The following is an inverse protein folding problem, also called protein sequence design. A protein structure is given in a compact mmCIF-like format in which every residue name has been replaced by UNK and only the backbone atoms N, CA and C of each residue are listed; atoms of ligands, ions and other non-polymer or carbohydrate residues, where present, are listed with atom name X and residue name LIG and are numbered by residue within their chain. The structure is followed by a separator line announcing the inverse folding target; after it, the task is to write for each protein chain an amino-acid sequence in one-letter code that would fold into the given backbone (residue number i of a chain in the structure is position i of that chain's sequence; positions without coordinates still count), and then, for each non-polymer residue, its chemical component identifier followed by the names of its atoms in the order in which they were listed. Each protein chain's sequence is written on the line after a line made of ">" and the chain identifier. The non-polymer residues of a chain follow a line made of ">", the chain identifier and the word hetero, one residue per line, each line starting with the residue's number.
data_IF_875684854159
#
_entry.id   IF_875684854159
#
_cell.length_a   1.000
_cell.length_b   1.000
_cell.length_c   1.000
_cell.angle_alpha   90.00
_cell.angle_beta   90.00
_cell.angle_gamma   90.00
#
_symmetry.space_group_name_H-M   'P 1'
#
loop_
_entity.id
_entity.type
_entity.pdbx_description
1 polymer ?
#
# COMPACT_ATOMS: atom_id res chain seq x y z
N UNK A 1 -17.61 -8.58 -15.59
CA UNK A 1 -17.00 -9.21 -13.99
C UNK A 1 -16.69 -8.12 -13.67
N UNK A 2 -17.12 -7.34 -12.80
CA UNK A 2 -16.68 -6.74 -11.83
C UNK A 2 -14.91 -6.27 -11.26
N UNK A 3 -14.18 -5.31 -11.12
CA UNK A 3 -12.53 -5.43 -11.09
C UNK A 3 -12.48 -6.01 -9.68
N UNK A 4 -13.62 -5.71 -9.02
CA UNK A 4 -14.22 -6.21 -7.42
C UNK A 4 -13.80 -8.17 -7.25
N UNK A 5 -14.81 -8.31 -8.37
CA UNK A 5 -14.94 -10.00 -8.88
C UNK A 5 -13.54 -10.06 -9.34
N UNK A 6 -12.55 -9.87 -10.18
CA UNK A 6 -11.21 -9.49 -10.62
C UNK A 6 -10.16 -9.63 -9.35
N UNK A 7 -10.20 -9.22 -8.55
CA UNK A 7 -9.46 -8.60 -7.36
C UNK A 7 -9.47 -9.58 -6.60
N UNK A 8 -10.89 -9.98 -6.03
CA UNK A 8 -11.58 -11.20 -5.18
C UNK A 8 -10.94 -12.42 -5.66
N UNK A 9 -10.51 -13.00 -7.19
CA UNK A 9 -10.76 -14.18 -7.86
C UNK A 9 -9.13 -13.99 -7.80
N UNK A 10 -8.91 -12.96 -8.20
CA UNK A 10 -7.15 -13.04 -8.10
C UNK A 10 -6.39 -13.28 -6.69
N UNK A 11 -6.98 -12.36 -5.69
CA UNK A 11 -6.79 -12.87 -4.36
C UNK A 11 -7.41 -14.44 -4.25
N UNK A 12 -7.77 -15.25 -4.47
CA UNK A 12 -8.61 -16.09 -4.33
C UNK A 12 -7.76 -17.39 -4.96
N UNK A 13 -7.58 -17.15 -5.97
CA UNK A 13 -6.73 -18.06 -7.17
C UNK A 13 -5.24 -17.89 -6.87
N UNK A 14 -4.69 -17.13 -6.10
CA UNK A 14 -3.05 -16.95 -6.22
C UNK A 14 -3.07 -16.81 -4.37
N UNK A 15 -3.43 -15.92 -3.98
CA UNK A 15 -3.28 -15.44 -2.36
C UNK A 15 -2.42 -14.39 -2.40
N UNK A 16 -2.35 -13.76 -1.45
CA UNK A 16 -1.59 -12.83 -1.15
C UNK A 16 0.18 -13.16 -1.03
N UNK A 17 0.16 -14.23 -0.17
CA UNK A 17 1.70 -15.18 -0.47
C UNK A 17 2.14 -15.54 -1.84
N UNK A 18 1.40 -15.67 -2.80
CA UNK A 18 1.93 -15.99 -4.36
C UNK A 18 2.69 -15.03 -4.72
N UNK A 19 1.82 -13.69 -4.65
CA UNK A 19 1.78 -12.57 -5.60
C UNK A 19 3.32 -11.79 -5.03
N UNK A 20 3.56 -12.77 -3.63
CA UNK A 20 4.72 -11.78 -2.61
C UNK A 20 5.81 -12.80 -3.47
N UNK A 21 5.48 -13.96 -3.99
CA UNK A 21 6.12 -14.80 -4.13
C UNK A 21 7.11 -14.51 -5.40
N UNK A 22 6.33 -14.79 -6.53
CA UNK A 22 6.39 -14.51 -7.46
C UNK A 22 7.21 -13.31 -7.65
N UNK A 23 7.07 -11.93 -7.03
CA UNK A 23 7.84 -10.81 -7.16
C UNK A 23 9.45 -10.53 -5.88
N UNK A 24 9.33 -11.89 -5.49
CA UNK A 24 10.67 -12.40 -4.85
C UNK A 24 11.53 -12.73 -6.20
N UNK A 25 10.86 -14.50 -6.44
CA UNK A 25 11.25 -15.11 -7.70
C UNK A 25 11.82 -13.96 -8.86
N UNK A 26 11.28 -13.14 -9.49
CA UNK A 26 11.37 -11.97 -10.63
C UNK A 26 12.91 -11.15 -9.97
N UNK A 27 13.39 -11.03 -8.87
CA UNK A 27 14.29 -10.50 -8.67
C UNK A 27 13.97 -9.00 -8.02
N UNK A 28 12.78 -8.80 -8.02
CA UNK A 28 12.47 -7.35 -7.91
C UNK A 28 13.02 -6.76 -6.15
N UNK A 29 13.70 -5.52 -6.28
CA UNK A 29 14.27 -5.39 -4.76
C UNK A 29 13.19 -4.78 -4.32
N UNK A 30 11.84 -4.99 -4.48
CA UNK A 30 11.10 -4.57 -3.50
C UNK A 30 10.17 -5.72 -2.49
N UNK A 31 10.45 -6.32 -3.02
CA UNK A 31 10.09 -7.89 -2.23
C UNK A 31 10.58 -8.62 -1.33
N UNK A 32 12.11 -8.02 -0.60
CA UNK A 32 12.97 -8.62 0.45
C UNK A 32 11.67 -8.26 1.91
N UNK A 33 11.09 -9.17 2.17
CA UNK A 33 10.55 -9.15 3.73
C UNK A 33 11.50 -8.85 4.80
N UNK A 34 11.16 -7.67 5.46
CA UNK A 34 11.97 -7.30 6.39
C UNK A 34 11.90 -8.37 7.67
N UNK A 35 10.90 -9.29 7.45
CA UNK A 35 11.13 -10.59 8.14
C UNK A 35 12.16 -11.70 8.12
N UNK A 36 12.66 -11.81 7.04
CA UNK A 36 13.45 -12.28 5.84
C UNK A 36 14.52 -12.59 6.88
N UNK A 37 15.13 -13.84 7.25
CA UNK A 37 16.76 -13.99 7.54
C UNK A 37 17.48 -13.73 6.85
N UNK A 38 17.84 -13.52 5.77
CA UNK A 38 18.82 -12.75 4.93
C UNK A 38 18.77 -11.27 4.72
N UNK A 39 17.86 -10.47 5.72
CA UNK A 39 17.69 -9.05 5.75
C UNK A 39 18.13 -8.80 7.24
N UNK A 40 17.68 -9.72 8.41
CA UNK A 40 18.05 -9.47 9.46
C UNK A 40 19.67 -9.75 9.32
N UNK A 41 20.28 -10.85 8.73
CA UNK A 41 21.79 -11.27 8.79
C UNK A 41 22.31 -9.55 8.53
N UNK A 42 22.01 -8.80 7.47
CA UNK A 42 22.57 -7.79 6.47
C UNK A 42 22.40 -6.36 7.92
N UNK A 43 21.26 -6.83 8.25
CA UNK A 43 21.07 -5.83 9.53
C UNK A 43 21.83 -5.76 10.55
N UNK A 44 22.43 -7.39 10.77
CA UNK A 44 23.08 -7.37 12.10
C UNK A 44 24.44 -6.44 11.48
N UNK A 45 24.90 -7.27 10.28
CA UNK A 45 26.21 -7.04 9.59
C UNK A 45 26.83 -5.24 10.00
N UNK A 46 25.59 -4.78 9.56
CA UNK A 46 25.66 -3.37 9.77
C UNK A 46 25.42 -2.22 11.16
N UNK A 47 24.88 -3.38 12.17
CA UNK A 47 25.01 -2.74 13.52
C UNK A 47 23.10 -1.89 13.44
N UNK A 48 22.45 -1.90 12.38
CA UNK A 48 21.42 -1.36 12.91
C UNK A 48 20.25 -2.28 13.66
N UNK A 49 19.43 -1.60 14.32
CA UNK A 49 18.52 -2.12 15.09
C UNK A 49 16.96 -2.14 14.33
N UNK A 50 16.86 -3.19 13.88
CA UNK A 50 15.81 -3.27 13.52
C UNK A 50 14.53 -3.29 14.19
N UNK A 51 13.35 -2.29 14.17
CA UNK A 51 12.42 -2.13 14.67
C UNK A 51 11.21 -2.88 13.88
N UNK A 52 10.92 -4.03 14.71
CA UNK A 52 9.69 -4.84 14.19
C UNK A 52 8.57 -4.38 15.59
N UNK A 53 7.06 -3.96 15.06
CA UNK A 53 6.13 -4.11 15.99
C UNK A 53 5.68 -5.80 16.48
N UNK A 54 4.84 -5.76 17.28
CA UNK A 54 4.71 -7.32 17.87
C UNK A 54 3.72 -8.20 16.78
N UNK A 55 3.85 -9.17 16.40
CA UNK A 55 2.92 -10.11 15.54
C UNK A 55 1.04 -9.75 16.20
N UNK A 56 0.66 -9.05 15.32
CA UNK A 56 -0.83 -9.24 15.20
C UNK A 56 -0.74 -7.58 16.08
N UNK A 57 -0.08 -6.64 15.66
CA UNK A 57 -0.73 -5.53 16.16
C UNK A 57 -1.19 -4.42 14.99
N UNK A 58 -2.86 -4.41 15.50
CA UNK A 58 -3.36 -4.01 14.49
C UNK A 58 -2.98 -2.39 13.96
N UNK A 59 -2.37 -1.44 14.89
CA UNK A 59 -2.05 -0.15 14.60
C UNK A 59 -1.17 -0.19 13.57
N UNK A 60 -0.07 -1.07 13.21
CA UNK A 60 1.03 -1.03 12.26
C UNK A 60 -0.02 -0.95 10.62
N UNK A 61 -0.91 -1.53 10.80
CA UNK A 61 -1.73 -2.18 9.62
C UNK A 61 -3.27 -1.50 9.71
N UNK A 62 -3.32 -0.75 10.07
CA UNK A 62 -4.90 0.28 10.52
C UNK A 62 -4.44 1.15 9.24
N UNK A 63 -3.68 2.01 9.28
CA UNK A 63 -3.74 3.03 8.13
C UNK A 63 -2.95 2.16 6.74
N UNK A 64 -2.79 0.97 6.64
CA UNK A 64 -2.65 0.81 5.03
C UNK A 64 -4.12 -0.01 4.99
N UNK A 65 -5.18 -0.77 5.80
CA UNK A 65 -6.11 -1.00 5.86
C UNK A 65 -6.82 0.20 5.60
N UNK A 66 -7.02 1.57 5.83
CA UNK A 66 -7.72 3.02 5.70
C UNK A 66 -7.43 2.96 4.27
N UNK A 67 -6.37 2.82 4.27
CA UNK A 67 -5.94 3.81 2.28
C UNK A 67 -6.41 2.75 1.44
N UNK A 68 -6.49 1.43 1.52
CA UNK A 68 -6.84 0.53 0.76
C UNK A 68 -8.34 0.30 0.76
N UNK A 69 -9.06 0.33 1.72
CA UNK A 69 -10.19 0.54 1.86
C UNK A 69 -10.97 1.84 0.83
N UNK A 70 -10.33 2.68 1.20
CA UNK A 70 -11.05 4.35 -0.02
C UNK A 70 -10.29 4.28 -1.38
N UNK A 71 -9.29 3.74 -1.65
CA UNK A 71 -8.55 3.54 -2.75
C UNK A 71 -9.86 2.71 -3.68
N UNK A 72 -10.52 1.56 -3.15
CA UNK A 72 -10.76 0.60 -3.81
C UNK A 72 -11.97 1.28 -3.92
N UNK A 73 -12.57 1.89 -2.85
CA UNK A 73 -14.41 2.42 -2.92
C UNK A 73 -14.28 3.42 -3.92
N UNK A 74 -13.17 4.37 -3.78
CA UNK A 74 -13.08 5.78 -4.54
C UNK A 74 -12.54 5.88 -6.27
N UNK A 75 -12.05 4.87 -6.45
CA UNK A 75 -11.31 4.62 -7.67
C UNK A 75 -11.29 3.44 -8.65
N UNK A 76 -12.01 2.72 -7.46
CA UNK A 76 -11.88 1.02 -8.67
C UNK A 76 -13.43 0.96 -8.27
N UNK A 77 -14.39 0.88 -7.28
CA UNK A 77 -15.89 0.32 -6.80
C UNK A 77 -16.57 0.53 -8.21
N UNK A 78 -16.64 1.87 -8.44
CA UNK A 78 -17.77 2.08 -9.57
C UNK A 78 -17.06 2.43 -11.08
N UNK A 79 -15.70 1.98 -11.37
CA UNK A 79 -15.07 1.98 -12.55
C UNK A 79 -15.15 0.54 -13.22
N UNK A 80 -15.51 0.93 -14.94
CA UNK A 80 -15.52 0.13 -15.79
C UNK A 80 -13.99 -1.09 -15.43
N UNK A 81 -14.41 -2.10 -16.56
CA UNK A 81 -13.36 -3.11 -16.36
C UNK A 81 -11.84 -2.39 -16.91
N UNK A 82 -10.68 -2.09 -16.32
CA UNK A 82 -9.80 -1.07 -16.52
C UNK A 82 -8.90 -2.29 -16.95
N UNK A 83 -7.81 -2.13 -17.93
CA UNK A 83 -6.79 -2.67 -18.69
C UNK A 83 -5.48 -2.84 -17.23
N UNK A 84 -4.51 -3.25 -17.35
CA UNK A 84 -3.61 -2.73 -16.58
C UNK A 84 -2.83 -1.57 -16.37
N UNK A 85 -2.89 -1.40 -17.64
CA UNK A 85 -2.31 -0.12 -17.79
C UNK A 85 -3.18 1.08 -17.14
N UNK A 86 -4.55 1.56 -17.77
CA UNK A 86 -5.13 2.03 -17.37
C UNK A 86 -5.22 2.37 -15.86
N UNK A 87 -5.71 0.76 -14.97
CA UNK A 87 -5.71 0.95 -13.77
C UNK A 87 -4.36 1.45 -12.80
N UNK A 88 -2.81 1.23 -13.48
CA UNK A 88 -1.77 1.71 -13.30
C UNK A 88 -2.17 3.17 -12.93
N UNK A 89 -2.44 3.96 -14.42
CA UNK A 89 -3.04 5.49 -14.33
C UNK A 89 -3.77 5.88 -13.03
N UNK A 90 -4.91 5.38 -13.41
CA UNK A 90 -6.07 5.76 -12.16
C UNK A 90 -5.69 5.72 -11.14
N UNK A 91 -4.82 4.53 -10.34
CA UNK A 91 -4.47 4.82 -9.13
C UNK A 91 -3.07 5.52 -8.81
N UNK A 92 -2.43 6.27 -9.19
CA UNK A 92 -1.23 7.00 -9.88
C UNK A 92 -1.91 8.30 -9.51
N UNK A 93 -3.03 8.41 -10.18
CA UNK A 93 -3.69 9.91 -10.27
C UNK A 93 -4.79 9.71 -9.37
N UNK A 94 -5.29 8.96 -8.62
CA UNK A 94 -6.10 8.73 -6.81
C UNK A 94 -4.73 9.59 -6.04
N UNK A 95 -3.31 9.10 -5.77
CA UNK A 95 -2.97 8.83 -4.79
C UNK A 95 -2.41 10.65 -4.78
N UNK A 96 -1.95 11.03 -5.82
CA UNK A 96 -0.96 12.39 -6.47
C UNK A 96 -2.23 13.81 -6.20
N UNK A 97 -3.49 13.12 -6.85
CA UNK A 97 -4.49 14.09 -6.76
C UNK A 97 -5.59 14.28 -6.32
N UNK A 98 -6.23 12.76 -5.79
CA UNK A 98 -6.97 13.19 -4.60
C UNK A 98 -6.86 12.34 -3.41
N UNK A 99 -5.82 11.86 -2.98
CA UNK A 99 -5.29 11.87 -1.59
C UNK A 99 -4.43 12.49 -1.59
N UNK A 100 -3.38 12.70 -1.85
CA UNK A 100 -2.22 13.94 -1.40
C UNK A 100 -2.69 15.29 -1.08
N UNK A 101 -3.57 15.60 -2.26
CA UNK A 101 -3.77 17.43 -2.45
C UNK A 101 -5.09 17.07 -2.03
N UNK A 102 -6.60 16.37 -2.31
CA UNK A 102 -7.87 17.02 -1.91
C UNK A 102 -8.16 16.10 -0.10
N UNK A 103 -7.86 14.85 -0.29
CA UNK A 103 -8.45 14.18 0.92
C UNK A 103 -8.45 15.03 2.01
N UNK A 104 -9.23 15.08 2.89
CA UNK A 104 -9.54 15.31 4.13
C UNK A 104 -9.57 14.74 5.19
N UNK A 105 -8.03 14.61 6.09
CA UNK A 105 -8.08 13.65 7.18
C UNK A 105 -8.67 13.72 8.45
N UNK A 106 -9.60 13.74 9.00
CA UNK A 106 -9.77 13.88 10.75
C UNK A 106 -8.61 14.53 11.52
N UNK A 107 -7.73 12.93 11.61
CA UNK A 107 -6.75 12.87 12.40
C UNK A 107 -5.59 14.14 12.15
N UNK A 108 -6.23 14.83 11.42
CA UNK A 108 -4.87 16.38 10.35
C UNK A 108 -5.76 17.49 11.10
N UNK A 109 -6.99 17.63 11.51
CA UNK A 109 -7.67 18.54 11.27
C UNK A 109 -8.41 19.12 10.76
N UNK A 110 -8.79 17.86 9.57
CA UNK A 110 -9.73 17.70 8.45
C UNK A 110 -8.89 18.31 7.18
N UNK A 111 -7.59 18.68 7.38
CA UNK A 111 -6.69 19.33 6.07
C UNK A 111 -6.14 18.11 5.17
N UNK A 112 -5.74 18.70 4.02
CA UNK A 112 -4.89 17.04 2.92
C UNK A 112 -3.88 16.85 3.57
N UNK A 113 -3.28 15.94 3.28
CA UNK A 113 -1.86 15.59 3.62
C UNK A 113 -0.81 16.17 3.11
N UNK A 114 -1.19 16.59 1.63
CA UNK A 114 -0.15 18.04 1.15
C UNK A 114 -0.36 19.16 2.15
N UNK A 115 -1.23 20.09 2.49
CA UNK A 115 -1.23 21.05 3.41
C UNK A 115 -1.48 21.06 4.53
N UNK A 116 -0.82 19.57 5.48
CA UNK A 116 -0.30 19.27 6.60
C UNK A 116 1.02 19.53 6.48
N UNK A 117 1.67 19.15 5.73
CA UNK A 117 3.31 19.03 5.57
C UNK A 117 3.45 20.12 5.27
N UNK A 118 3.08 20.69 4.31
CA UNK A 118 3.07 22.58 4.21
C UNK A 118 3.65 23.43 5.25
N UNK A 119 2.38 23.05 6.28
CA UNK A 119 2.34 23.98 7.35
C UNK A 119 3.34 23.56 8.19
N UNK A 120 4.23 22.06 8.34
CA UNK A 120 4.89 21.97 9.13
C UNK A 120 6.56 22.30 8.61
N UNK A 121 6.53 22.87 7.18
CA UNK A 121 7.82 23.22 6.71
C UNK A 121 8.09 25.07 6.88
N UNK A 122 7.38 25.39 6.92
CA UNK A 122 7.09 26.69 7.46
C UNK A 122 6.79 27.04 8.94
#
# INVERSE_FOLDING_TARGET
>A
MLIKEFFDDSKGRYGAIRIQQDLIEDGSPAAIKISSHAYRDLAKDHEFKVSMSRKGDCWDNAVAESFFHSLKVEAIQYEPIMTRAEMRQAVFEYIDIDYNRKRRHSAIGYTSPFNFELKKIA
#
